data_IF_287681519206
#
_entry.id   IF_287681519206
#
_cell.length_a   1.000
_cell.length_b   1.000
_cell.length_c   1.000
_cell.angle_alpha   90.00
_cell.angle_beta   90.00
_cell.angle_gamma   90.00
#
_symmetry.space_group_name_H-M   'P 1'
#
loop_
_entity.id
_entity.type
_entity.pdbx_description
1 polymer ?
#
# COMPACT_ATOMS: atom_id res chain seq x y z
N UNK A 1 -3.79 12.34 18.06
CA UNK A 1 -2.50 13.54 17.28
C UNK A 1 -1.92 12.71 16.24
N UNK A 2 -2.61 13.31 14.96
CA UNK A 2 -2.01 12.58 13.81
C UNK A 2 -0.93 12.21 13.88
N UNK A 3 -0.38 11.24 12.94
CA UNK A 3 1.06 10.57 12.50
C UNK A 3 0.80 9.99 11.54
N UNK A 4 1.58 10.76 10.32
CA UNK A 4 1.76 10.42 8.94
C UNK A 4 3.29 9.85 8.86
N UNK A 5 3.76 8.54 8.17
CA UNK A 5 4.89 8.31 8.02
C UNK A 5 6.16 9.30 7.68
N UNK A 6 7.31 9.54 8.05
CA UNK A 6 7.85 10.61 7.74
C UNK A 6 8.52 10.27 6.47
N UNK A 7 8.47 9.70 5.25
CA UNK A 7 9.19 9.58 4.18
C UNK A 7 8.49 9.93 3.10
N UNK A 8 7.28 10.44 3.54
CA UNK A 8 5.91 11.67 2.88
C UNK A 8 6.14 12.92 3.12
N UNK A 9 5.57 14.10 2.61
CA UNK A 9 5.58 15.34 2.76
C UNK A 9 4.22 15.63 1.91
N UNK A 10 4.20 16.55 1.59
CA UNK A 10 3.09 17.70 0.98
C UNK A 10 3.72 18.82 0.63
N UNK A 11 3.36 18.82 -0.85
CA UNK A 11 4.63 20.13 -1.77
C UNK A 11 3.64 20.23 -2.73
N UNK A 12 3.79 21.39 -3.71
CA UNK A 12 2.85 22.02 -5.01
C UNK A 12 2.73 20.96 -5.57
N UNK A 13 3.01 20.07 -5.68
CA UNK A 13 2.48 19.04 -6.57
C UNK A 13 1.69 18.18 -6.10
N UNK A 14 1.32 17.99 -4.65
CA UNK A 14 0.81 17.09 -4.04
C UNK A 14 1.55 15.78 -2.82
N UNK A 15 0.65 14.81 -2.84
CA UNK A 15 2.08 13.94 -1.91
C UNK A 15 3.00 13.15 -2.02
N UNK A 16 4.24 13.23 -1.90
CA UNK A 16 5.59 12.85 -2.90
C UNK A 16 6.30 12.61 -1.79
N UNK A 17 7.33 11.52 -1.88
CA UNK A 17 8.29 11.00 -1.10
C UNK A 17 9.23 12.15 -1.41
N UNK A 18 9.48 12.15 0.69
CA UNK A 18 10.15 13.68 0.90
C UNK A 18 11.76 13.78 0.17
N UNK A 19 12.75 14.52 -0.14
CA UNK A 19 13.29 14.71 -0.87
C UNK A 19 13.27 14.78 -2.30
N UNK A 20 12.20 14.61 -2.77
CA UNK A 20 12.12 14.18 -3.83
C UNK A 20 10.76 14.62 -4.82
N UNK A 21 10.81 14.68 -5.96
CA UNK A 21 9.32 15.06 -6.71
C UNK A 21 8.35 14.15 -6.78
N UNK A 22 8.74 12.72 -6.56
CA UNK A 22 7.58 11.99 -6.43
C UNK A 22 6.30 11.99 -6.33
N UNK A 23 5.99 12.15 -7.23
CA UNK A 23 4.06 11.65 -6.62
C UNK A 23 3.81 10.55 -6.14
N UNK A 24 3.41 9.84 -5.01
CA UNK A 24 3.18 8.73 -4.80
C UNK A 24 1.71 8.39 -5.07
N UNK A 25 0.67 8.70 -4.95
CA UNK A 25 -0.60 8.28 -5.43
C UNK A 25 -0.63 7.69 -7.06
N UNK A 26 -1.48 6.85 -6.84
CA UNK A 26 -1.61 5.96 -7.82
C UNK A 26 -3.12 5.69 -8.63
N UNK A 27 -4.04 6.71 -9.30
CA UNK A 27 -5.10 5.77 -9.59
C UNK A 27 -5.08 5.09 -10.18
N UNK A 28 -6.03 3.86 -10.04
CA UNK A 28 -6.35 3.06 -11.26
C UNK A 28 -7.58 3.64 -12.03
N UNK A 29 -7.50 2.81 -13.26
CA UNK A 29 -8.62 2.67 -14.30
C UNK A 29 -9.99 2.32 -13.83
N UNK A 30 -10.94 2.78 -14.68
CA UNK A 30 -12.99 2.65 -13.69
C UNK A 30 -12.99 0.73 -14.65
N UNK A 31 -12.05 0.21 -15.10
CA UNK A 31 -12.38 -1.07 -16.06
C UNK A 31 -11.41 -1.95 -15.31
N UNK A 32 -10.26 -1.53 -14.52
CA UNK A 32 -9.36 -2.63 -14.18
C UNK A 32 -9.83 -2.34 -12.31
N UNK A 33 -9.75 -4.09 -12.02
CA UNK A 33 -9.22 -4.59 -10.90
C UNK A 33 -8.31 -4.75 -10.15
N UNK A 34 -7.60 -3.81 -10.42
CA UNK A 34 -5.91 -3.98 -10.03
C UNK A 34 -5.72 -3.39 -8.98
N UNK A 35 -6.45 -2.76 -7.71
CA UNK A 35 -6.44 -2.19 -6.53
C UNK A 35 -5.13 -2.55 -5.84
N UNK A 36 -5.18 -4.20 -6.03
CA UNK A 36 -3.74 -4.66 -5.37
C UNK A 36 -2.32 -4.27 -6.18
N UNK A 37 -2.48 -4.25 -7.33
CA UNK A 37 -1.47 -3.60 -7.71
C UNK A 37 -0.93 -2.23 -7.83
N UNK A 38 -2.07 -1.63 -8.10
CA UNK A 38 -1.48 -0.46 -7.51
C UNK A 38 -0.96 0.46 -6.21
N UNK A 39 -1.62 -0.34 -4.74
CA UNK A 39 -1.51 -0.23 -3.54
C UNK A 39 -0.02 -0.44 -3.58
N UNK A 40 0.23 -1.97 -4.27
CA UNK A 40 1.75 -2.49 -4.24
C UNK A 40 2.83 -1.45 -4.35
N UNK A 41 2.53 -0.81 -6.20
CA UNK A 41 3.85 0.28 -6.94
C UNK A 41 3.52 1.30 -5.49
N UNK A 42 2.11 2.07 -5.29
CA UNK A 42 2.76 2.77 -3.81
C UNK A 42 3.43 2.65 -2.87
N UNK A 43 3.06 1.08 -2.72
CA UNK A 43 4.66 1.05 -0.91
C UNK A 43 5.65 0.98 -1.64
N UNK A 44 5.89 0.46 -3.00
CA UNK A 44 7.47 0.30 -3.39
C UNK A 44 8.10 2.09 -4.11
N UNK A 45 6.91 2.54 -4.32
CA UNK A 45 7.47 4.11 -4.47
C UNK A 45 7.76 4.47 -2.98
N UNK A 46 7.02 4.74 -2.29
CA UNK A 46 7.58 5.12 -0.48
C UNK A 46 8.45 4.29 -0.20
N UNK A 47 8.67 3.40 0.17
CA UNK A 47 10.10 2.85 0.12
C UNK A 47 11.57 2.86 -0.61
N UNK A 48 11.16 3.61 -1.62
CA UNK A 48 11.81 3.93 -3.27
C UNK A 48 12.70 2.96 -3.50
N UNK A 49 11.87 1.80 -3.99
CA UNK A 49 12.36 0.46 -4.38
C UNK A 49 12.78 0.78 -6.05
N UNK A 50 11.33 1.34 -6.28
CA UNK A 50 11.12 2.20 -7.89
C UNK A 50 10.90 3.59 -7.39
N UNK A 51 10.38 4.21 -8.98
CA UNK A 51 10.54 5.35 -9.37
C UNK A 51 9.02 5.30 -9.86
N UNK A 52 8.28 6.20 -9.91
CA UNK A 52 6.56 6.60 -10.33
C UNK A 52 7.15 6.06 -12.00
N UNK A 53 8.16 7.38 -12.27
CA UNK A 53 8.39 6.75 -13.55
C UNK A 53 8.72 5.27 -14.82
N UNK A 54 8.76 4.60 -13.31
CA UNK A 54 8.99 3.03 -13.84
C UNK A 54 7.74 2.08 -13.93
N UNK A 55 6.70 2.57 -13.75
CA UNK A 55 5.39 2.29 -13.27
C UNK A 55 4.36 2.80 -14.44
N UNK A 56 4.77 4.51 -14.98
CA UNK A 56 3.64 5.12 -15.37
C UNK A 56 3.67 5.26 -17.07
N UNK A 57 4.67 4.52 -17.34
CA UNK A 57 5.78 5.25 -19.08
C UNK A 57 5.35 3.25 -19.38
N UNK A 58 4.13 3.16 -19.87
CA UNK A 58 3.81 1.77 -20.87
C UNK A 58 4.23 1.44 -21.95
N UNK A 59 4.94 2.74 -22.66
CA UNK A 59 6.09 2.78 -24.08
C UNK A 59 7.39 2.04 -23.34
N UNK A 60 8.19 2.19 -22.05
CA UNK A 60 9.30 1.75 -21.67
C UNK A 60 9.52 0.30 -21.40
N UNK A 61 10.50 -0.29 -22.40
CA UNK A 61 11.18 -1.57 -22.25
C UNK A 61 11.93 -1.63 -20.86
N UNK A 62 10.90 -2.38 -20.22
CA UNK A 62 12.28 -2.45 -18.77
C UNK A 62 13.09 -3.82 -18.76
N UNK A 63 13.87 -3.45 -18.56
CA UNK A 63 15.34 -4.23 -18.68
C UNK A 63 14.94 -5.28 -17.55
N UNK A 64 14.71 -6.41 -17.59
CA UNK A 64 14.57 -7.25 -17.11
C UNK A 64 15.89 -7.96 -15.95
N UNK A 65 17.27 -7.27 -16.23
CA UNK A 65 18.32 -7.51 -15.66
C UNK A 65 17.97 -6.94 -14.10
N UNK A 66 17.18 -6.23 -13.89
CA UNK A 66 17.25 -5.28 -12.75
C UNK A 66 15.76 -5.77 -12.27
N UNK A 67 15.99 -5.89 -10.89
CA UNK A 67 14.58 -6.26 -9.88
C UNK A 67 13.41 -5.52 -10.31
N UNK A 68 13.48 -4.29 -10.55
CA UNK A 68 11.99 -3.35 -10.87
C UNK A 68 11.86 -3.83 -12.40
N UNK A 69 12.49 -4.24 -13.41
CA UNK A 69 11.77 -4.29 -14.69
C UNK A 69 11.49 -5.89 -14.86
N UNK A 70 12.06 -6.98 -13.90
CA UNK A 70 11.62 -7.94 -13.82
C UNK A 70 10.05 -8.20 -13.11
N UNK A 71 9.38 -7.48 -12.49
CA UNK A 71 8.64 -7.44 -11.55
C UNK A 71 7.48 -6.29 -12.45
N UNK A 72 7.93 -5.20 -13.15
CA UNK A 72 7.02 -4.42 -14.17
C UNK A 72 6.42 -5.47 -15.25
N UNK A 73 7.57 -5.97 -15.91
CA UNK A 73 7.13 -6.59 -16.82
C UNK A 73 6.38 -7.79 -16.55
N UNK A 74 6.19 -8.69 -15.67
CA UNK A 74 5.32 -9.93 -14.22
C UNK A 74 4.08 -8.67 -14.92
N UNK A 75 3.59 -7.82 -14.18
CA UNK A 75 2.40 -7.37 -14.11
C UNK A 75 1.84 -6.88 -15.17
N UNK A 76 2.92 -6.45 -16.41
CA UNK A 76 2.25 -6.42 -17.66
C UNK A 76 1.87 -7.07 -18.52
N UNK A 77 2.70 -8.71 -18.22
CA UNK A 77 2.43 -9.59 -19.30
C UNK A 77 1.86 -10.67 -18.83
N UNK A 78 1.66 -11.09 -17.37
CA UNK A 78 0.16 -11.39 -16.79
C UNK A 78 -0.82 -10.61 -17.00
N UNK A 79 -2.14 -10.94 -17.94
CA UNK A 79 -3.58 -10.39 -17.12
C UNK A 79 -3.76 -9.83 -15.85
N UNK A 80 -2.66 -9.46 -14.99
CA UNK A 80 -3.04 -9.32 -13.57
C UNK A 80 -3.43 -7.73 -13.71
N UNK A 81 -3.14 -7.05 -14.36
CA UNK A 81 -3.44 -5.22 -14.24
C UNK A 81 -5.14 -5.67 -14.98
N UNK A 82 -5.66 -5.96 -15.51
CA UNK A 82 -6.84 -5.44 -16.42
C UNK A 82 -8.13 -5.94 -15.74
N UNK A 83 -8.05 -7.15 -15.62
CA UNK A 83 -8.86 -8.07 -14.97
C UNK A 83 -9.42 -8.66 -13.73
N UNK A 84 -8.47 -9.54 -13.54
CA UNK A 84 -8.63 -10.46 -12.16
C UNK A 84 -7.59 -9.42 -10.59
N UNK A 85 -8.11 -9.62 -9.88
CA UNK A 85 -7.55 -9.33 -8.38
C UNK A 85 -6.67 -10.10 -7.88
N UNK A 86 -5.18 -9.96 -7.36
CA UNK A 86 -4.43 -10.57 -6.77
C UNK A 86 -4.44 -10.36 -5.80
N UNK A 87 -4.57 -11.85 -4.79
CA UNK A 87 -4.16 -11.96 -3.58
C UNK A 87 -2.94 -11.62 -2.78
N UNK A 88 -2.86 -11.19 -1.65
CA UNK A 88 -1.69 -9.98 -1.04
C UNK A 88 -0.47 -11.26 -0.99
N UNK A 89 -0.82 -12.73 -0.39
CA UNK A 89 0.10 -14.05 -0.82
C UNK A 89 0.68 -13.99 -1.99
N UNK A 90 0.03 -13.41 -3.04
CA UNK A 90 0.76 -13.87 -4.46
C UNK A 90 1.97 -12.69 -4.90
N UNK A 91 1.35 -11.40 -4.68
CA UNK A 91 1.91 -10.52 -4.55
C UNK A 91 3.56 -10.50 -3.63
N UNK A 92 3.23 -10.60 -2.44
CA UNK A 92 4.80 -11.29 -1.18
C UNK A 92 5.65 -12.16 -2.83
N UNK A 93 4.74 -13.08 -2.81
CA UNK A 93 5.83 -14.33 -3.30
C UNK A 93 6.37 -13.02 -4.90
N UNK A 94 5.70 -12.19 -5.81
CA UNK A 94 6.63 -12.39 -6.64
C UNK A 94 7.57 -11.02 -6.49
N UNK A 95 7.34 -10.14 -5.08
CA UNK A 95 8.29 -9.44 -4.75
C UNK A 95 9.63 -9.77 -3.89
N UNK A 96 8.87 -10.96 -3.68
CA UNK A 96 10.17 -11.86 -2.70
C UNK A 96 11.10 -12.67 -3.76
N UNK A 97 10.44 -12.87 -5.52
CA UNK A 97 11.21 -13.72 -5.74
C UNK A 97 11.83 -12.14 -6.83
N UNK A 98 11.47 -11.13 -7.42
CA UNK A 98 11.99 -10.36 -7.81
C UNK A 98 13.17 -9.45 -7.34
N UNK A 99 12.65 -8.98 -5.69
CA UNK A 99 13.52 -7.86 -5.25
C UNK A 99 14.05 -8.28 -4.13
N UNK A 100 14.59 -9.67 -3.94
CA UNK A 100 14.98 -10.77 -2.54
C UNK A 100 16.09 -10.01 -2.03
N UNK A 101 16.96 -9.17 -2.42
CA UNK A 101 18.02 -8.92 -2.04
C UNK A 101 18.08 -7.21 -1.97
N UNK A 102 16.87 -6.46 -1.91
CA UNK A 102 16.48 -5.11 -2.16
C UNK A 102 15.40 -4.89 -1.00
N UNK A 103 14.63 -5.61 -0.74
CA UNK A 103 13.06 -5.51 0.14
C UNK A 103 12.63 -6.87 0.90
N UNK A 104 12.18 -6.16 1.84
CA UNK A 104 11.57 -7.44 3.05
C UNK A 104 10.63 -7.15 3.24
N UNK A 105 9.47 -8.46 2.66
CA UNK A 105 8.16 -8.13 3.22
C UNK A 105 7.61 -8.88 4.66
N UNK A 106 6.66 -8.37 5.01
CA UNK A 106 5.93 -9.07 6.18
C UNK A 106 4.30 -9.41 5.97
N UNK A 107 3.86 -10.75 5.77
CA UNK A 107 2.67 -10.63 5.46
C UNK A 107 1.93 -10.97 6.99
N UNK A 108 0.69 -10.59 7.18
CA UNK A 108 0.07 -10.86 7.93
C UNK A 108 -1.66 -11.09 7.92
N UNK A 109 -2.31 -12.27 8.38
CA UNK A 109 -3.63 -12.27 8.09
C UNK A 109 -4.19 -12.35 9.26
N UNK A 110 -5.40 -12.16 9.15
CA UNK A 110 -6.33 -12.17 10.61
C UNK A 110 -6.78 -13.57 11.09
N UNK A 111 -6.55 -14.48 10.28
CA UNK A 111 -6.76 -15.65 10.79
C UNK A 111 -5.31 -16.11 12.08
N UNK A 112 -4.38 -15.18 11.44
CA UNK A 112 -3.14 -15.29 12.75
C UNK A 112 -3.30 -14.18 13.79
N UNK A 113 -4.65 -13.79 13.61
CA UNK A 113 -4.54 -12.51 15.23
C UNK A 113 -4.84 -11.59 14.84
N UNK A 114 -4.90 -10.40 15.58
CA UNK A 114 -5.77 -8.84 14.88
C UNK A 114 -4.38 -8.44 14.24
N UNK A 115 -5.24 -7.52 13.42
CA UNK A 115 -3.85 -7.11 12.96
C UNK A 115 -3.18 -5.54 12.47
N UNK A 116 -4.41 -4.60 13.96
CA UNK A 116 -4.14 -3.14 14.48
C UNK A 116 -2.88 -2.99 14.47
N UNK A 117 -2.71 -3.71 15.42
CA UNK A 117 -0.92 -3.65 16.44
C UNK A 117 -0.02 -3.34 15.59
N UNK A 118 0.13 -4.55 14.22
CA UNK A 118 1.21 -4.90 12.99
C UNK A 118 0.81 -3.67 12.11
N UNK A 119 -0.03 -3.06 12.22
CA UNK A 119 -0.39 -1.66 11.38
C UNK A 119 0.24 -1.06 11.62
N UNK A 120 0.04 -0.59 13.09
CA UNK A 120 0.55 0.63 13.69
C UNK A 120 1.93 0.66 13.56
N UNK A 121 2.85 -0.45 14.37
CA UNK A 121 3.44 -0.69 14.77
C UNK A 121 4.83 -0.64 13.39
N UNK A 122 3.93 -1.02 12.12
CA UNK A 122 4.67 -0.79 11.05
C UNK A 122 4.80 0.69 10.56
N UNK A 123 3.66 1.60 10.52
CA UNK A 123 3.32 3.13 10.75
C UNK A 123 4.93 3.95 11.65
N UNK A 124 4.56 2.80 12.74
CA UNK A 124 6.05 3.60 13.55
C UNK A 124 7.16 3.32 13.18
N UNK A 125 7.39 2.85 12.72
CA UNK A 125 8.61 2.51 11.89
C UNK A 125 8.49 2.68 10.28
N UNK A 126 7.84 4.08 10.80
CA UNK A 126 8.15 4.57 8.91
C UNK A 126 7.60 3.79 7.80
N UNK A 127 7.31 2.50 7.64
CA UNK A 127 6.87 1.73 6.68
C UNK A 127 5.39 1.72 6.38
N UNK A 128 4.95 2.02 4.93
CA UNK A 128 3.66 1.97 4.27
C UNK A 128 3.38 0.34 4.47
N UNK A 129 1.50 0.25 4.88
CA UNK A 129 1.29 -0.87 4.91
C UNK A 129 -0.16 -0.94 3.78
N UNK A 130 0.24 -2.49 3.03
CA UNK A 130 -1.11 -2.52 1.59
C UNK A 130 -1.68 -3.37 3.15
N UNK A 131 -2.93 -2.95 2.46
CA UNK A 131 -4.15 -3.32 3.42
C UNK A 131 -5.21 -3.78 2.48
N UNK A 132 -5.39 -5.37 2.87
CA UNK A 132 -7.17 -5.71 1.80
C UNK A 132 -8.04 -5.89 2.72
N UNK A 133 -9.22 -5.04 2.61
CA UNK A 133 -10.37 -5.09 3.66
C UNK A 133 -11.66 -5.79 2.55
N UNK A 134 -11.97 -6.83 3.18
CA UNK A 134 -13.49 -7.35 2.73
C UNK A 134 -14.74 -6.32 3.15
N UNK A 135 -15.71 -6.43 2.24
CA UNK A 135 -17.26 -6.20 2.11
C UNK A 135 -17.86 -7.16 2.12
N UNK A 136 -19.27 -7.54 2.35
CA UNK A 136 -20.02 -8.83 2.33
C UNK A 136 -20.01 -9.18 0.85
N UNK A 137 -19.83 -8.88 -0.64
CA UNK A 137 -19.42 -9.40 -1.99
C UNK A 137 -18.15 -9.22 -2.35
N UNK A 138 -17.18 -8.28 -1.76
CA UNK A 138 -15.90 -7.81 -3.03
C UNK A 138 -15.03 -7.35 -1.63
N UNK A 139 -13.85 -7.46 -2.02
CA UNK A 139 -12.48 -7.03 -1.68
C UNK A 139 -11.83 -5.84 -2.35
N UNK A 140 -11.59 -5.01 -1.46
CA UNK A 140 -10.52 -3.71 -1.63
C UNK A 140 -8.87 -4.00 -1.31
N UNK A 141 -8.44 -3.58 -1.93
CA UNK A 141 -7.07 -2.88 -1.10
C UNK A 141 -6.64 -0.98 -1.58
N UNK A 142 -5.86 -1.13 -0.34
CA UNK A 142 -5.99 0.88 -0.24
C UNK A 142 -3.89 0.36 0.65
N UNK A 143 -3.63 1.60 0.67
CA UNK A 143 -1.92 1.62 1.83
C UNK A 143 -2.24 2.65 2.46
N UNK A 144 -2.20 2.27 3.88
CA UNK A 144 -2.08 3.03 4.69
C UNK A 144 -0.58 3.32 5.12
N UNK A 145 -0.81 5.00 5.10
CA UNK A 145 0.58 6.08 5.71
C UNK A 145 0.59 6.73 6.65
N UNK A 146 -0.34 6.49 7.31
CA UNK A 146 -0.41 7.46 8.64
C UNK A 146 -1.69 6.51 9.55
N UNK A 147 -1.63 7.12 10.70
CA UNK A 147 -2.93 6.88 11.73
C UNK A 147 -3.44 8.02 12.84
N UNK A 148 -4.67 7.97 12.93
CA UNK A 148 -4.83 8.77 14.63
C UNK A 148 -5.22 7.93 15.87
N UNK A 149 -5.02 7.90 16.94
CA UNK A 149 -6.13 6.97 17.42
C UNK A 149 -7.10 8.54 18.88
N UNK A 150 -8.39 8.31 18.75
CA UNK A 150 -9.02 8.86 19.20
C UNK A 150 -9.95 8.28 20.00
N UNK A 151 -9.57 8.33 21.43
CA UNK A 151 -10.91 7.32 22.06
C UNK A 151 -10.58 5.66 22.26
N UNK A 152 -11.65 4.99 21.62
CA UNK A 152 -11.29 3.89 21.32
C UNK A 152 -10.79 3.30 19.85
N UNK A 153 -10.88 4.41 19.29
CA UNK A 153 -10.99 4.10 17.90
C UNK A 153 -9.75 4.95 16.96
N UNK A 154 -9.24 3.88 15.96
CA UNK A 154 -7.96 4.42 15.18
C UNK A 154 -8.42 4.43 14.17
N UNK A 155 -7.89 5.69 13.53
CA UNK A 155 -8.15 6.15 12.09
C UNK A 155 -6.96 6.18 11.51
N UNK A 156 -7.09 4.64 10.38
CA UNK A 156 -5.99 4.52 9.49
C UNK A 156 -6.41 5.92 8.18
N UNK A 157 -5.32 6.68 8.14
CA UNK A 157 -5.48 7.21 6.77
C UNK A 157 -4.41 6.68 5.73
N UNK A 158 -5.09 6.59 4.43
CA UNK A 158 -4.78 5.85 3.29
C UNK A 158 -4.96 6.38 2.32
N UNK A 159 -3.94 5.67 1.26
CA UNK A 159 -4.52 6.09 -0.10
C UNK A 159 -5.12 5.02 -1.22
N UNK A 160 -5.96 5.57 -1.45
CA UNK A 160 -7.01 4.29 -2.15
C UNK A 160 -7.05 4.84 -3.73
N UNK A 161 -6.35 3.75 -4.50
CA UNK A 161 -6.37 3.65 -6.10
C UNK A 161 -7.31 3.72 -6.39
N UNK A 162 -8.83 3.44 -6.42
CA UNK A 162 -9.85 3.72 -6.57
C UNK A 162 -10.33 4.82 -6.77
N UNK A 163 -10.01 6.41 -5.27
CA UNK A 163 -10.24 7.39 -5.95
C UNK A 163 -9.48 8.30 -6.42
N UNK A 164 -9.96 9.71 -6.59
CA UNK A 164 -8.77 10.64 -6.84
C UNK A 164 -7.93 11.48 -5.30
N UNK A 165 -6.46 11.67 -5.36
CA UNK A 165 -6.27 12.51 -4.52
C UNK A 165 -5.85 13.66 -5.02
N UNK A 166 -7.04 14.67 -4.20
CA UNK A 166 -7.13 16.29 -4.90
C UNK A 166 -6.21 17.03 -4.47
N UNK A 167 -5.61 18.11 -4.82
CA UNK A 167 -4.78 19.05 -4.42
C UNK A 167 -4.55 19.35 -2.92
N UNK A 168 -3.30 19.14 -2.52
CA UNK A 168 -3.66 19.74 -0.71
C UNK A 168 -3.69 18.55 0.05
N UNK A 169 -4.81 17.14 -0.53
CA UNK A 169 -4.55 16.11 0.75
C UNK A 169 -3.62 15.30 0.67
N UNK A 170 -3.51 15.04 1.86
CA UNK A 170 -2.44 13.78 2.38
C UNK A 170 -2.77 12.25 1.86
N UNK A 171 -4.28 11.90 2.16
CA UNK A 171 -4.61 10.94 2.02
C UNK A 171 -6.30 11.22 0.77
N UNK A 172 -6.78 10.06 0.86
CA UNK A 172 -8.06 10.03 0.02
C UNK A 172 -8.86 9.26 0.81
N UNK A 173 -8.87 8.38 1.62
CA UNK A 173 -9.56 7.48 2.63
C UNK A 173 -9.44 7.45 3.72
N UNK A 174 -10.15 6.97 4.31
CA UNK A 174 -9.96 6.51 5.96
C UNK A 174 -10.66 5.07 6.01
N UNK A 175 -10.28 4.27 7.21
CA UNK A 175 -10.61 3.40 7.95
C UNK A 175 -10.22 3.64 9.17
N UNK A 176 -11.75 4.00 9.69
CA UNK A 176 -12.17 3.97 10.93
C UNK A 176 -12.67 2.87 11.92
N UNK A 177 -11.29 2.01 12.83
CA UNK A 177 -11.59 0.99 13.65
C UNK A 177 -12.04 1.27 14.90
N UNK A 178 -13.10 0.86 15.33
CA UNK A 178 -13.52 0.53 16.36
C UNK A 178 -13.10 -0.43 17.71
N UNK A 179 -11.93 -0.70 18.19
CA UNK A 179 -11.39 -1.25 19.33
C UNK A 179 -12.41 -2.15 19.85
N UNK A 180 -13.20 -1.31 20.21
CA UNK A 180 -14.75 -2.27 21.61
C UNK A 180 -15.64 -2.94 20.66
N UNK A 181 -15.59 -2.79 19.38
CA UNK A 181 -16.91 -3.68 18.81
C UNK A 181 -16.28 -5.16 18.18
N UNK A 182 -17.05 -5.69 19.05
CA UNK A 182 -17.37 -7.67 18.91
C UNK A 182 -17.89 -7.78 17.76
N UNK A 183 -18.48 -6.55 16.45
CA UNK A 183 -18.73 -7.12 15.17
C UNK A 183 -17.94 -8.00 14.13
N UNK A 184 -18.13 -8.81 13.12
CA UNK A 184 -17.10 -9.61 11.82
C UNK A 184 -16.70 -8.38 11.30
N UNK A 185 -17.79 -7.10 11.05
CA UNK A 185 -16.93 -5.90 10.46
C UNK A 185 -16.80 -4.39 11.20
N UNK A 186 -15.79 -4.71 12.08
CA UNK A 186 -15.62 -3.93 13.14
C UNK A 186 -15.09 -2.93 12.75
N UNK A 187 -15.07 -2.15 10.86
CA UNK A 187 -13.81 -0.76 10.93
C UNK A 187 -15.34 -0.12 9.75
N UNK A 188 -14.77 0.99 9.57
CA UNK A 188 -15.61 1.70 8.69
C UNK A 188 -14.95 2.39 7.74
N UNK A 189 -15.27 1.98 6.44
CA UNK A 189 -14.71 2.69 5.26
C UNK A 189 -15.30 4.28 4.82
N UNK A 190 -14.94 4.81 4.75
CA UNK A 190 -15.60 6.42 4.74
C UNK A 190 -15.86 6.92 3.35
N UNK A 191 -15.26 6.17 2.30
CA UNK A 191 -15.06 6.39 0.57
C UNK A 191 -16.71 5.50 0.47
N UNK A 192 -16.80 4.80 0.90
CA UNK A 192 -18.14 3.46 0.69
C UNK A 192 -19.22 3.72 1.80
N UNK A 193 -18.73 4.28 2.67
CA UNK A 193 -20.04 4.93 3.88
C UNK A 193 -20.71 3.07 4.05
N UNK A 194 -19.13 2.16 4.38
CA UNK A 194 -19.86 0.46 4.31
C UNK A 194 -18.55 0.46 5.78
N UNK A 195 -19.48 -0.59 6.32
CA UNK A 195 -18.56 -1.33 7.37
C UNK A 195 -17.62 -2.42 6.51
N UNK A 196 -16.69 -3.09 7.08
CA UNK A 196 -15.81 -3.86 6.29
C UNK A 196 -14.79 -4.38 7.45
N UNK A 197 -14.11 -5.70 6.65
CA UNK A 197 -13.05 -6.41 7.44
C UNK A 197 -11.72 -6.03 7.12
N UNK A 198 -10.79 -5.66 7.94
CA UNK A 198 -9.33 -5.73 7.79
C UNK A 198 -8.81 -7.34 7.22
N UNK A 199 -8.65 -7.89 6.61
CA UNK A 199 -8.45 -9.60 6.30
C UNK A 199 -7.34 -9.65 6.09
N UNK A 200 -6.56 -8.75 5.27
CA UNK A 200 -5.16 -8.89 5.47
C UNK A 200 -4.10 -8.24 5.08
N UNK A 201 -2.76 -7.89 5.49
CA UNK A 201 -1.76 -6.77 5.08
C UNK A 201 -0.64 -7.48 5.03
N UNK A 202 0.27 -6.47 4.12
CA UNK A 202 1.15 -6.81 3.45
C UNK A 202 2.12 -5.54 3.94
N UNK A 203 3.19 -5.55 4.89
CA UNK A 203 4.14 -4.43 4.67
C UNK A 203 5.49 -5.29 4.17
N UNK A 204 6.02 -3.61 3.27
CA UNK A 204 6.59 -3.75 2.28
C UNK A 204 8.63 -3.00 2.73
N UNK A 205 8.95 -3.15 2.89
CA UNK A 205 10.59 -2.43 4.25
C UNK A 205 11.59 -2.35 2.88
N UNK A 206 12.44 -1.71 2.85
CA UNK A 206 13.94 -1.55 2.33
C UNK A 206 14.25 -1.90 2.92
N UNK A 207 15.25 -3.15 2.40
CA UNK A 207 16.85 -4.28 3.08
C UNK A 207 17.68 -2.83 3.36
N UNK A 208 18.13 -2.91 4.54
CA UNK A 208 19.78 -1.85 4.82
C UNK A 208 20.33 -2.43 4.56
N UNK A 209 21.33 -2.00 4.04
CA UNK A 209 22.37 -2.23 3.33
C UNK A 209 23.49 -2.18 4.46
N UNK A 210 23.99 -3.74 5.03
CA UNK A 210 25.07 -4.12 6.11
C UNK A 210 26.31 -3.15 5.86
N UNK A 211 26.52 -2.02 6.36
CA UNK A 211 27.69 -1.21 6.71
C UNK A 211 29.02 -2.56 6.81
N UNK A 212 29.46 -3.00 5.24
CA UNK A 212 30.91 -3.35 5.32
C UNK A 212 31.71 -2.56 6.65
N UNK A 213 31.54 -2.82 8.08
CA UNK A 213 33.06 -2.49 8.25
C UNK A 213 34.34 -2.55 7.73
N UNK A 214 35.16 -1.89 6.87
CA UNK A 214 36.34 -1.73 6.51
C UNK A 214 37.27 -1.85 7.90
#
# INVERSE_FOLDING_TARGET
>A
MIKIIDKLCLDKTGLVVKGTKQLVHLQQGSMDGACAVYSLMMCLIICRAIKRADVTSLATKHDKRFSKGRLVNHFLNKNGMVLEGYYISQLRDELNHAFLKEIQTEYHSLENGPLIKNIIDALDNNNAVEIKFLRPTSGHMVVAIGYEKIDNHVQLFCLDPGFPLLEGQCWNNIIDIDATSTSKYNCRNYNEKGRVLIDEILIVKKRQKKRQKK
#
